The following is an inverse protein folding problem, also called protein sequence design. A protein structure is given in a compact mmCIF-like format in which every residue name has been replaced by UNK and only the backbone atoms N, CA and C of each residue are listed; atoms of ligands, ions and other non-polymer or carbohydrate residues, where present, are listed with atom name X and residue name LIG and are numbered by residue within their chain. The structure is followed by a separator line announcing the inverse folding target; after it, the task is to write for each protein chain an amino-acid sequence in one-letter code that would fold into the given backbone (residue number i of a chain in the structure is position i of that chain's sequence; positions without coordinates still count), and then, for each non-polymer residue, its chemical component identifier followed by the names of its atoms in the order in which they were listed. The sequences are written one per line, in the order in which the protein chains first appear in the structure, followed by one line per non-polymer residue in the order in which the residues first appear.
data_IF_885461544652
#
_entry.id   IF_885461544652
#
_cell.length_a   1.000
_cell.length_b   1.000
_cell.length_c   1.000
_cell.angle_alpha   90.00
_cell.angle_beta   90.00
_cell.angle_gamma   90.00
#
_symmetry.space_group_name_H-M   'P 1'
#
loop_
_entity.id
_entity.type
_entity.pdbx_description
1 polymer ?
#
# COMPACT_ATOMS: atom_id res chain seq x y z
N UNK A 1 -18.94 -44.12 -44.45
CA UNK A 1 -19.29 -42.82 -44.01
C UNK A 1 -18.10 -41.55 -43.81
N UNK A 2 -18.49 -40.74 -45.06
CA UNK A 2 -16.79 -39.60 -45.54
C UNK A 2 -17.15 -38.87 -44.45
N UNK A 3 -16.48 -38.45 -43.11
CA UNK A 3 -16.21 -37.11 -42.76
C UNK A 3 -15.64 -35.59 -43.59
N UNK A 4 -16.53 -34.63 -44.03
CA UNK A 4 -16.12 -33.71 -44.62
C UNK A 4 -15.17 -33.05 -43.64
N UNK A 5 -14.22 -32.46 -43.57
CA UNK A 5 -12.95 -31.57 -42.92
C UNK A 5 -13.38 -30.71 -43.57
N UNK A 6 -14.09 -29.09 -42.92
CA UNK A 6 -14.56 -27.97 -43.19
C UNK A 6 -12.76 -27.73 -43.46
N UNK A 7 -12.58 -27.36 -44.80
CA UNK A 7 -11.25 -26.49 -45.23
C UNK A 7 -11.64 -25.10 -44.96
N UNK A 8 -10.63 -24.59 -43.86
CA UNK A 8 -10.90 -23.07 -43.26
C UNK A 8 -9.69 -22.39 -44.15
N UNK A 9 -9.97 -21.48 -44.54
CA UNK A 9 -8.98 -20.61 -45.67
C UNK A 9 -8.13 -20.07 -44.54
N UNK A 10 -6.83 -20.01 -44.92
CA UNK A 10 -5.75 -19.29 -43.90
C UNK A 10 -5.91 -18.66 -43.61
N UNK A 11 -6.99 -16.84 -44.19
CA UNK A 11 -7.47 -15.40 -43.76
C UNK A 11 -8.21 -15.83 -42.97
N UNK A 12 -9.37 -17.01 -42.89
CA UNK A 12 -10.29 -16.83 -41.89
C UNK A 12 -9.99 -16.94 -40.13
N UNK A 13 -8.66 -18.07 -40.04
CA UNK A 13 -7.97 -18.72 -39.40
C UNK A 13 -7.43 -17.18 -38.96
N UNK A 14 -6.61 -16.41 -39.89
CA UNK A 14 -5.82 -15.24 -39.38
C UNK A 14 -6.95 -14.22 -38.33
N UNK A 15 -7.59 -13.65 -39.17
CA UNK A 15 -8.82 -13.13 -38.73
C UNK A 15 -9.82 -13.16 -37.05
N UNK A 16 -9.98 -14.76 -37.08
CA UNK A 16 -9.97 -15.15 -35.72
C UNK A 16 -9.29 -14.76 -34.51
N UNK A 17 -7.90 -15.29 -34.90
CA UNK A 17 -6.61 -15.36 -34.33
C UNK A 17 -6.27 -13.97 -33.30
N UNK A 18 -6.57 -12.74 -34.58
CA UNK A 18 -6.44 -11.59 -34.73
C UNK A 18 -7.54 -10.87 -33.45
N UNK A 19 -8.92 -11.37 -33.75
CA UNK A 19 -10.08 -11.01 -32.99
C UNK A 19 -9.99 -11.69 -31.19
N UNK A 20 -9.01 -12.51 -31.05
CA UNK A 20 -8.68 -13.48 -29.72
C UNK A 20 -8.04 -12.64 -29.52
N UNK A 21 -6.82 -12.64 -29.83
CA UNK A 21 -5.81 -11.11 -29.25
C UNK A 21 -6.31 -10.25 -28.98
N UNK A 22 -7.14 -9.22 -29.39
CA UNK A 22 -7.19 -8.09 -29.34
C UNK A 22 -8.52 -8.36 -28.10
N UNK A 23 -9.39 -9.05 -27.79
CA UNK A 23 -10.09 -9.36 -26.81
C UNK A 23 -9.17 -9.83 -25.23
N UNK A 24 -8.12 -10.86 -25.82
CA UNK A 24 -7.37 -11.10 -24.53
C UNK A 24 -6.54 -10.11 -24.16
N UNK A 25 -6.42 -8.78 -25.10
CA UNK A 25 -5.65 -7.83 -24.81
C UNK A 25 -6.70 -6.68 -23.85
N UNK A 26 -7.89 -7.10 -24.02
CA UNK A 26 -9.01 -5.72 -23.24
C UNK A 26 -9.06 -6.65 -22.12
N UNK A 27 -8.99 -8.02 -21.98
CA UNK A 27 -9.16 -8.89 -20.65
C UNK A 27 -8.33 -8.94 -19.39
N UNK A 28 -6.52 -8.77 -20.50
CA UNK A 28 -5.41 -8.21 -19.65
C UNK A 28 -5.30 -6.99 -19.02
N UNK A 29 -6.03 -6.04 -19.82
CA UNK A 29 -5.88 -4.40 -19.51
C UNK A 29 -6.69 -4.46 -18.16
N UNK A 30 -7.88 -4.71 -18.37
CA UNK A 30 -9.24 -4.80 -17.24
C UNK A 30 -8.63 -5.23 -16.14
N UNK A 31 -7.81 -6.34 -15.94
CA UNK A 31 -7.15 -7.12 -15.03
C UNK A 31 -6.05 -6.13 -14.37
N UNK A 32 -5.49 -5.61 -15.06
CA UNK A 32 -3.95 -4.67 -14.82
C UNK A 32 -4.98 -3.55 -13.95
N UNK A 33 -5.92 -2.70 -14.25
CA UNK A 33 -6.55 -2.19 -14.05
C UNK A 33 -7.47 -2.15 -12.65
N UNK A 34 -8.23 -3.68 -12.14
CA UNK A 34 -8.23 -3.81 -11.03
C UNK A 34 -7.33 -3.76 -9.72
N UNK A 35 -6.05 -4.70 -10.28
CA UNK A 35 -4.60 -4.60 -9.26
C UNK A 35 -4.02 -3.13 -9.38
N UNK A 36 -3.83 -1.87 -10.18
CA UNK A 36 -3.99 -0.59 -9.99
C UNK A 36 -4.70 -0.17 -8.51
N UNK A 37 -6.15 -0.41 -8.69
CA UNK A 37 -6.88 0.36 -7.68
C UNK A 37 -6.72 -0.54 -6.71
N UNK A 38 -6.60 -1.38 -6.24
CA UNK A 38 -6.53 -2.32 -5.14
C UNK A 38 -5.24 -1.73 -4.29
N UNK A 39 -4.19 -1.55 -5.18
CA UNK A 39 -3.33 -1.30 -4.83
C UNK A 39 -3.17 0.06 -4.43
N UNK A 40 -4.12 0.96 -5.27
CA UNK A 40 -3.47 2.43 -4.79
C UNK A 40 -4.97 2.72 -3.54
N UNK A 41 -5.81 1.74 -3.16
CA UNK A 41 -6.39 1.97 -2.21
C UNK A 41 -6.04 1.50 -1.03
N UNK A 42 -4.80 0.34 -0.97
CA UNK A 42 -3.96 0.26 0.11
C UNK A 42 -2.77 1.35 0.33
N UNK A 43 -2.06 2.56 -0.60
CA UNK A 43 -1.29 3.18 -0.41
C UNK A 43 -2.68 4.42 0.02
N UNK A 44 -3.38 5.28 -0.34
CA UNK A 44 -4.27 5.61 0.20
C UNK A 44 -4.68 5.42 1.91
N UNK A 45 -4.87 4.16 2.43
CA UNK A 45 -4.92 3.68 3.59
C UNK A 45 -3.67 3.91 4.44
N UNK A 46 -2.44 3.39 3.86
CA UNK A 46 -1.37 3.77 4.59
C UNK A 46 -0.89 5.34 4.31
N UNK A 47 -1.12 6.78 3.65
CA UNK A 47 -0.64 7.69 3.75
C UNK A 47 -1.69 8.32 4.42
N UNK A 48 -3.23 7.48 4.57
CA UNK A 48 -4.18 8.25 5.64
C UNK A 48 -3.80 7.97 6.96
N UNK A 49 -2.92 6.77 7.45
CA UNK A 49 -2.90 6.32 8.28
C UNK A 49 -1.65 7.31 9.29
N UNK A 50 -0.20 7.76 8.75
CA UNK A 50 0.96 8.45 8.32
C UNK A 50 0.30 9.75 8.60
N UNK A 51 -0.77 10.60 8.23
CA UNK A 51 -1.05 11.86 8.13
C UNK A 51 -1.98 12.02 9.54
N UNK A 52 -2.88 10.53 9.91
CA UNK A 52 -3.35 10.81 11.21
C UNK A 52 -2.30 10.87 12.14
N UNK A 53 -1.25 9.67 12.11
CA UNK A 53 -0.13 10.21 13.27
C UNK A 53 0.40 10.90 13.17
N UNK A 54 1.14 11.88 12.41
CA UNK A 54 1.73 13.13 12.20
C UNK A 54 0.95 14.59 12.95
N UNK A 55 -0.50 14.24 12.56
CA UNK A 55 -1.02 15.10 12.86
C UNK A 55 -1.54 15.32 14.39
N UNK A 56 -1.36 13.40 15.01
CA UNK A 56 -1.32 13.31 16.59
C UNK A 56 -0.16 13.91 17.19
N UNK A 57 0.98 13.59 16.67
CA UNK A 57 2.08 14.07 17.02
C UNK A 57 2.31 15.33 17.33
N UNK A 58 2.03 16.20 16.14
CA UNK A 58 2.23 17.53 15.96
C UNK A 58 0.34 18.38 17.00
N UNK A 59 -0.25 17.76 17.61
CA UNK A 59 -0.84 18.39 18.38
C UNK A 59 -0.54 18.52 19.51
N UNK A 60 0.13 16.93 19.87
CA UNK A 60 0.76 16.59 21.49
C UNK A 60 2.14 17.56 21.92
N UNK A 61 2.80 17.42 20.54
CA UNK A 61 3.96 18.48 20.81
C UNK A 61 3.47 19.96 21.23
N UNK A 62 2.71 20.72 20.25
CA UNK A 62 1.95 21.83 20.48
C UNK A 62 1.40 21.87 21.89
N UNK A 63 0.41 20.91 22.44
CA UNK A 63 0.39 21.07 24.25
C UNK A 63 1.39 20.60 24.68
N UNK A 64 1.87 20.31 24.77
CA UNK A 64 3.50 20.06 26.19
C UNK A 64 4.37 21.23 25.74
N UNK A 65 4.66 21.97 24.47
CA UNK A 65 4.93 23.51 24.24
C UNK A 65 3.80 25.03 25.41
N UNK A 66 2.67 24.24 25.00
CA UNK A 66 1.58 25.23 25.57
C UNK A 66 1.70 25.10 27.23
N UNK A 67 2.23 24.36 27.97
CA UNK A 67 2.37 24.43 29.12
C UNK A 67 2.97 24.88 29.79
N UNK A 68 3.74 26.19 29.02
CA UNK A 68 4.89 26.82 29.49
C UNK A 68 5.59 26.81 30.60
N UNK A 69 6.46 28.19 31.23
CA UNK A 69 7.83 27.49 31.99
C UNK A 69 7.47 27.41 33.83
N UNK A 70 6.19 27.03 33.75
CA UNK A 70 5.32 26.96 35.23
C UNK A 70 5.58 25.98 35.61
N UNK A 71 5.89 25.06 36.71
CA UNK A 71 6.00 23.58 37.48
C UNK A 71 7.58 24.22 38.25
N UNK A 72 7.08 22.71 39.34
CA UNK A 72 8.26 22.32 39.66
C UNK A 72 9.44 21.60 38.81
N UNK A 73 10.72 21.91 39.25
CA UNK A 73 11.87 21.55 38.18
C UNK A 73 11.50 19.65 37.55
N UNK A 74 10.81 19.13 38.01
CA UNK A 74 9.99 17.63 37.75
C UNK A 74 9.74 17.70 36.36
N UNK A 75 8.15 18.87 36.80
CA UNK A 75 7.87 18.91 35.44
C UNK A 75 8.22 19.63 34.67
N UNK A 76 9.40 20.31 34.79
CA UNK A 76 10.39 21.30 33.95
C UNK A 76 10.66 19.78 33.01
N UNK A 77 11.72 18.60 33.72
CA UNK A 77 12.09 17.88 32.81
C UNK A 77 11.43 16.79 32.31
N UNK A 78 9.78 16.28 32.75
CA UNK A 78 9.10 15.73 32.52
C UNK A 78 8.38 15.99 30.76
N UNK A 79 8.48 17.52 30.94
CA UNK A 79 8.02 18.63 29.58
C UNK A 79 9.05 18.48 28.65
N UNK A 80 10.16 18.44 28.88
CA UNK A 80 11.22 18.91 28.08
C UNK A 80 11.40 17.23 27.28
N UNK A 81 11.33 16.06 28.32
CA UNK A 81 11.29 14.65 27.70
C UNK A 81 10.33 14.85 26.76
N UNK A 82 9.04 15.04 27.29
CA UNK A 82 7.78 14.68 26.19
C UNK A 82 8.05 15.41 24.58
N UNK A 83 8.29 16.87 24.94
CA UNK A 83 9.17 18.09 24.08
C UNK A 83 9.89 17.14 22.81
N UNK A 84 11.20 16.61 23.56
CA UNK A 84 12.34 15.96 22.76
C UNK A 84 11.36 14.63 22.03
N UNK A 85 10.36 13.84 22.90
CA UNK A 85 9.64 13.06 22.33
C UNK A 85 9.10 12.78 21.13
N UNK A 86 8.16 14.33 20.91
CA UNK A 86 7.27 14.31 20.13
C UNK A 86 7.70 14.62 18.64
N UNK A 87 8.95 15.90 19.21
CA UNK A 87 9.47 16.08 17.85
C UNK A 87 10.77 14.96 16.74
N UNK A 88 10.66 14.37 17.70
CA UNK A 88 11.84 12.98 17.15
C UNK A 88 10.40 12.28 16.72
N UNK A 89 9.37 11.99 17.03
CA UNK A 89 8.28 11.31 16.25
C UNK A 89 7.95 12.11 15.23
N UNK A 90 7.73 13.45 14.94
CA UNK A 90 7.20 14.30 14.05
C UNK A 90 9.06 14.17 12.86
N UNK A 91 9.54 14.39 13.34
CA UNK A 91 11.01 14.39 12.09
C UNK A 91 10.84 12.72 11.48
N UNK A 92 10.87 11.69 12.08
CA UNK A 92 10.99 10.39 11.70
C UNK A 92 9.76 10.30 10.96
N UNK A 93 8.56 10.97 11.29
CA UNK A 93 7.23 10.67 10.43
C UNK A 93 7.55 11.49 8.71
N UNK A 94 7.66 12.69 9.03
CA UNK A 94 7.94 13.43 8.06
C UNK A 94 9.63 13.27 7.12
N UNK A 95 10.12 12.13 7.55
CA UNK A 95 10.96 11.05 7.08
C UNK A 95 10.46 10.44 5.93
N UNK A 96 9.68 9.96 6.09
CA UNK A 96 9.15 8.53 5.50
C UNK A 96 7.66 9.11 3.84
N UNK A 97 8.01 10.57 4.11
CA UNK A 97 6.67 10.55 3.53
C UNK A 97 6.54 10.34 2.16
N UNK A 98 8.13 10.74 1.85
CA UNK A 98 8.04 11.05 -0.29
C UNK A 98 7.77 9.02 -0.70
N UNK A 99 8.59 8.21 0.37
CA UNK A 99 8.63 6.67 0.17
C UNK A 99 8.15 6.03 1.30
N UNK A 100 6.58 6.23 1.98
CA UNK A 100 5.84 5.07 3.01
C UNK A 100 5.98 3.47 2.21
N UNK A 101 5.77 3.43 0.89
CA UNK A 101 5.21 2.30 0.54
C UNK A 101 6.24 1.85 -0.91
N UNK A 102 6.63 0.59 -0.61
CA UNK A 102 7.60 0.02 -1.59
C UNK A 102 7.21 -0.56 -2.54
N UNK A 103 6.28 -1.25 -2.50
CA UNK A 103 5.21 -2.41 -3.16
C UNK A 103 4.49 -3.59 -2.32
N UNK A 104 4.34 -4.44 -2.83
CA UNK A 104 3.75 -5.53 -1.82
C UNK A 104 4.46 -6.74 -2.12
N UNK A 105 3.81 -7.28 -1.12
CA UNK A 105 5.15 -8.91 -0.92
C UNK A 105 4.42 -9.60 -0.73
N UNK A 106 3.83 -10.95 -1.67
CA UNK A 106 2.91 -11.52 -1.53
C UNK A 106 4.18 -13.27 -1.02
N UNK A 107 3.54 -13.49 0.05
CA UNK A 107 4.80 -15.01 0.83
C UNK A 107 3.39 -16.28 0.91
N UNK A 108 4.26 -17.00 -0.09
CA UNK A 108 3.89 -18.47 -0.02
C UNK A 108 3.75 -18.79 1.14
N UNK A 109 3.17 -19.73 1.99
CA UNK A 109 3.29 -20.20 3.38
C UNK A 109 3.68 -21.80 2.68
N UNK A 110 4.70 -22.24 3.19
CA UNK A 110 5.67 -23.43 3.25
C UNK A 110 4.68 -24.64 3.66
N UNK A 111 4.81 -25.59 2.56
CA UNK A 111 3.70 -26.69 2.89
C UNK A 111 4.26 -27.27 4.75
N UNK A 112 5.04 -27.11 5.11
CA UNK A 112 5.45 -27.93 6.06
C UNK A 112 5.34 -27.14 7.26
N UNK A 113 4.78 -25.71 7.42
CA UNK A 113 4.39 -24.90 8.56
C UNK A 113 3.45 -24.91 9.00
N UNK A 114 2.48 -25.61 8.12
CA UNK A 114 0.67 -26.01 8.60
C UNK A 114 0.92 -27.52 9.06
N UNK A 115 1.97 -28.31 9.80
CA UNK A 115 2.08 -28.87 10.24
C UNK A 115 2.52 -29.09 11.54
N UNK A 116 2.84 -27.49 12.33
CA UNK A 116 3.24 -27.53 13.71
C UNK A 116 2.06 -26.93 14.44
N UNK A 117 1.26 -26.70 14.11
CA UNK A 117 0.10 -25.81 14.81
C UNK A 117 -0.69 -26.92 15.38
N UNK A 118 -0.67 -27.53 16.25
CA UNK A 118 -1.53 -28.58 16.80
C UNK A 118 -1.08 -28.65 18.46
#
# INVERSE_FOLDING_TARGET
MSQTIPSHSPQSQRETRERAQDDAGDDAGRVREREIHGEQEVVDLAYSELDRQLAQARRSLARTEAQGVSGTHQSRGERDAYAVHYSSLVSSLEGVEDRLVFGRMDMCRAPDDAAGAS
#
